data_IF_870308026020
#
_entry.id   IF_870308026020
#
_cell.length_a   1.000
_cell.length_b   1.000
_cell.length_c   1.000
_cell.angle_alpha   90.00
_cell.angle_beta   90.00
_cell.angle_gamma   90.00
#
_symmetry.space_group_name_H-M   'P 1'
#
loop_
_entity.id
_entity.type
_entity.pdbx_description
1 polymer ?
#
# COMPACT_ATOMS: atom_id res chain seq x y z
N UNK A 1 26.34 -12.85 22.12
CA UNK A 1 24.89 -12.70 22.10
C UNK A 1 23.91 -13.53 20.72
N UNK A 2 24.21 -12.63 20.22
CA UNK A 2 22.70 -12.24 18.63
C UNK A 2 23.24 -13.34 18.01
N UNK A 3 24.35 -14.41 17.80
CA UNK A 3 24.48 -15.06 16.70
C UNK A 3 23.78 -16.40 16.76
N UNK A 4 22.95 -16.75 17.91
CA UNK A 4 21.86 -18.02 17.89
C UNK A 4 20.63 -17.45 17.33
N UNK A 5 20.02 -16.31 17.89
CA UNK A 5 18.75 -16.24 16.83
C UNK A 5 18.40 -15.83 15.42
N UNK A 6 19.74 -15.65 14.68
CA UNK A 6 20.10 -15.07 13.22
C UNK A 6 19.28 -16.64 12.56
N UNK A 7 19.15 -17.50 13.00
CA UNK A 7 18.50 -18.63 12.38
C UNK A 7 16.93 -18.88 12.26
N UNK A 8 16.47 -17.85 13.69
CA UNK A 8 15.12 -17.59 13.56
C UNK A 8 14.60 -16.07 13.04
N UNK A 9 15.47 -15.39 13.07
CA UNK A 9 15.18 -13.87 12.40
C UNK A 9 15.83 -13.46 11.00
N UNK A 10 15.09 -13.63 9.96
CA UNK A 10 14.69 -13.13 8.48
C UNK A 10 15.01 -11.84 8.22
N UNK A 11 16.45 -11.08 7.47
CA UNK A 11 16.85 -9.81 7.26
C UNK A 11 16.12 -9.65 5.70
N UNK A 12 15.07 -9.20 6.22
CA UNK A 12 14.80 -8.63 4.34
C UNK A 12 16.00 -7.36 4.00
N UNK A 13 16.14 -7.34 3.12
CA UNK A 13 16.93 -5.90 3.23
C UNK A 13 15.64 -4.96 1.86
N UNK A 14 15.55 -3.60 2.57
CA UNK A 14 14.36 -2.40 2.37
C UNK A 14 15.89 -1.56 1.85
N UNK A 15 15.12 -1.29 0.34
CA UNK A 15 15.40 -0.11 -0.44
C UNK A 15 14.70 0.33 -0.62
N UNK A 16 14.94 1.96 -0.37
CA UNK A 16 14.13 3.23 -0.31
C UNK A 16 14.84 4.33 -0.78
N UNK A 17 15.32 4.44 -1.88
CA UNK A 17 16.16 5.33 -2.51
C UNK A 17 15.54 6.10 -3.81
N UNK A 18 15.41 7.83 -3.50
CA UNK A 18 14.66 8.63 -4.04
C UNK A 18 13.18 8.68 -3.57
N UNK A 19 12.82 7.58 -2.33
CA UNK A 19 11.40 7.62 -1.75
C UNK A 19 10.56 8.94 -1.03
N UNK A 20 9.38 9.53 -1.99
CA UNK A 20 8.81 10.36 -1.46
C UNK A 20 7.34 10.50 -0.81
N UNK A 21 6.70 10.85 -0.17
CA UNK A 21 5.19 10.51 0.03
C UNK A 21 4.74 11.83 0.08
N UNK A 22 3.47 12.07 0.01
CA UNK A 22 2.77 13.11 0.47
C UNK A 22 1.17 12.07 0.48
N UNK A 23 0.57 12.18 1.84
CA UNK A 23 -0.93 11.61 2.40
C UNK A 23 -1.20 13.01 2.73
N UNK A 24 -2.65 12.63 2.45
CA UNK A 24 -4.27 13.24 2.79
C UNK A 24 -4.77 12.56 3.79
N UNK A 25 -5.70 13.12 3.95
CA UNK A 25 -7.05 12.47 4.66
C UNK A 25 -7.57 11.31 4.20
N UNK A 26 -7.72 11.01 3.13
CA UNK A 26 -8.45 10.36 1.87
C UNK A 26 -7.27 9.43 0.86
N UNK A 27 -6.71 10.22 0.90
CA UNK A 27 -5.14 8.95 0.31
C UNK A 27 -3.98 9.46 0.52
N UNK A 28 -3.04 8.89 -0.31
CA UNK A 28 -1.50 8.75 -0.66
C UNK A 28 -0.82 8.94 -2.00
N UNK A 29 -0.07 9.54 -1.93
CA UNK A 29 0.64 9.23 -3.05
C UNK A 29 2.31 9.22 -2.66
N UNK A 30 2.88 8.15 -3.62
CA UNK A 30 4.33 8.04 -3.63
C UNK A 30 5.21 7.97 -4.31
N UNK A 31 6.10 8.39 -4.86
CA UNK A 31 7.16 8.13 -5.76
C UNK A 31 8.97 7.83 -5.36
N UNK A 32 9.45 7.31 -6.11
CA UNK A 32 10.46 6.44 -5.79
C UNK A 32 11.16 6.07 -7.16
N UNK A 33 12.62 6.27 -6.59
CA UNK A 33 13.69 5.59 -7.78
C UNK A 33 13.83 4.44 -7.88
N UNK A 34 13.54 3.92 -6.49
CA UNK A 34 13.97 2.14 -6.40
C UNK A 34 13.25 2.13 -5.33
N UNK A 35 12.13 0.82 -4.87
CA UNK A 35 11.51 0.43 -4.09
C UNK A 35 11.87 -1.04 -3.54
N UNK A 36 12.01 -1.56 -2.42
CA UNK A 36 12.42 -2.72 -2.12
C UNK A 36 11.84 -3.00 -1.17
N UNK A 37 10.86 -3.77 -0.61
CA UNK A 37 10.26 -3.33 0.84
C UNK A 37 9.11 -3.42 1.10
N UNK A 38 8.35 -2.96 2.21
CA UNK A 38 7.56 -2.46 2.43
C UNK A 38 6.86 -1.22 3.19
N UNK A 39 5.68 -0.21 2.82
CA UNK A 39 5.49 0.88 3.38
C UNK A 39 4.47 1.05 3.80
N UNK A 40 3.65 1.63 4.77
CA UNK A 40 2.13 1.28 5.77
C UNK A 40 1.93 2.52 5.84
N UNK A 41 0.23 2.89 5.23
CA UNK A 41 -0.60 3.92 5.43
C UNK A 41 -1.59 3.52 6.17
N UNK A 42 -2.34 4.41 7.02
CA UNK A 42 -3.51 4.38 7.91
C UNK A 42 -4.19 5.08 7.45
N UNK A 43 -5.65 4.72 7.34
CA UNK A 43 -6.93 5.76 7.02
C UNK A 43 -8.04 5.30 7.75
N UNK A 44 -9.00 6.17 7.81
CA UNK A 44 -10.16 5.80 8.40
C UNK A 44 -11.42 6.22 8.11
N UNK A 45 -12.45 5.22 8.37
CA UNK A 45 -13.50 5.32 7.50
C UNK A 45 -14.74 4.79 8.73
N UNK A 46 -16.10 5.64 8.12
CA UNK A 46 -17.30 4.88 9.44
C UNK A 46 -17.31 3.33 9.51
N UNK A 47 -17.68 2.91 10.37
CA UNK A 47 -17.42 1.19 10.12
C UNK A 47 -19.39 1.00 9.31
N UNK A 48 -19.44 -0.04 8.32
CA UNK A 48 -20.26 -0.37 7.49
C UNK A 48 -20.46 0.76 6.26
N UNK A 49 -19.63 1.84 6.28
CA UNK A 49 -19.56 2.57 5.01
C UNK A 49 -18.94 2.24 4.06
N UNK A 50 -19.70 2.16 2.62
CA UNK A 50 -19.33 1.69 1.82
C UNK A 50 -18.18 2.20 1.13
N UNK A 51 -16.75 2.14 0.66
CA UNK A 51 -15.56 2.94 0.36
C UNK A 51 -15.09 1.98 -0.80
N UNK A 52 -15.10 2.85 -1.65
CA UNK A 52 -14.20 2.93 -2.86
C UNK A 52 -12.50 3.44 -2.75
N UNK A 53 -11.62 2.29 -3.27
CA UNK A 53 -10.41 2.01 -3.56
C UNK A 53 -10.09 2.71 -5.04
N UNK A 54 -9.52 3.82 -4.94
CA UNK A 54 -8.78 4.00 -6.43
C UNK A 54 -7.43 4.28 -6.44
N UNK A 55 -6.50 3.30 -7.30
CA UNK A 55 -5.56 3.07 -6.70
C UNK A 55 -4.49 3.43 -9.02
N UNK A 56 -3.72 4.43 -8.85
CA UNK A 56 -3.33 4.64 -10.10
C UNK A 56 -1.73 4.25 -9.78
N UNK A 57 -1.05 3.71 -10.61
CA UNK A 57 0.32 3.12 -10.61
C UNK A 57 1.41 3.23 -11.87
N UNK A 58 2.30 3.97 -11.70
CA UNK A 58 3.47 4.21 -12.91
C UNK A 58 4.43 3.09 -12.54
N UNK A 59 4.57 2.24 -13.67
CA UNK A 59 5.48 1.28 -13.06
C UNK A 59 6.87 0.93 -13.67
N UNK A 60 7.98 2.11 -14.22
CA UNK A 60 8.96 2.16 -14.64
C UNK A 60 9.67 0.70 -15.14
N UNK A 61 9.58 -0.08 -13.91
CA UNK A 61 10.84 -0.88 -13.89
C UNK A 61 10.13 -2.02 -12.56
N UNK A 62 10.35 -2.80 -11.93
CA UNK A 62 10.34 -3.95 -11.22
C UNK A 62 8.79 -3.95 -10.95
N UNK A 63 7.98 -4.36 -9.94
CA UNK A 63 6.79 -4.67 -9.19
C UNK A 63 6.23 -4.35 -8.10
N UNK A 64 4.99 -2.84 -8.44
CA UNK A 64 4.52 -2.56 -7.07
C UNK A 64 3.36 -3.39 -7.27
N UNK A 65 2.89 -3.51 -5.63
CA UNK A 65 1.65 -4.43 -4.94
C UNK A 65 1.17 -3.38 -3.72
N UNK A 66 -0.05 -3.23 -4.63
CA UNK A 66 -1.02 -2.45 -3.27
C UNK A 66 -1.66 -3.72 -2.44
N UNK A 67 -2.13 -3.43 -1.39
CA UNK A 67 -3.30 -4.10 -0.59
C UNK A 67 -3.50 -2.96 0.51
N UNK A 68 -4.97 -3.58 0.68
CA UNK A 68 -5.99 -2.72 1.11
C UNK A 68 -6.28 -3.72 2.42
N UNK A 69 -6.75 -3.28 3.87
CA UNK A 69 -6.66 -4.08 4.63
C UNK A 69 -7.46 -2.98 5.94
N UNK A 70 -8.23 -4.26 7.07
CA UNK A 70 -8.95 -3.65 8.23
C UNK A 70 -7.93 -3.23 9.28
N UNK A 71 -6.66 -3.89 9.36
CA UNK A 71 -6.09 -4.68 10.44
C UNK A 71 -6.13 -5.59 10.72
N UNK A 72 -7.05 -6.34 10.32
CA UNK A 72 -7.16 -7.55 10.58
C UNK A 72 -7.33 -8.68 9.57
N UNK A 73 -7.74 -8.25 8.55
CA UNK A 73 -7.60 -9.03 7.46
C UNK A 73 -7.46 -8.23 5.91
N UNK A 74 -7.09 -8.74 5.01
CA UNK A 74 -6.47 -8.51 3.25
C UNK A 74 -8.11 -8.28 3.24
N UNK A 75 -8.83 -7.12 2.48
CA UNK A 75 -10.01 -6.79 2.19
C UNK A 75 -9.57 -6.79 0.42
N UNK A 76 -8.20 -6.28 0.01
CA UNK A 76 -8.34 -6.72 -1.74
C UNK A 76 -6.42 -6.21 -2.28
N UNK A 77 -5.90 -6.80 -3.05
CA UNK A 77 -4.78 -6.96 -3.43
C UNK A 77 -4.12 -6.97 -4.57
N UNK A 78 -3.62 -5.96 -5.13
CA UNK A 78 -3.07 -5.97 -6.92
C UNK A 78 -1.83 -5.51 -7.03
N UNK A 79 -1.17 -6.41 -7.82
CA UNK A 79 0.24 -6.49 -8.05
C UNK A 79 0.17 -5.60 -9.80
N UNK A 80 0.86 -4.49 -9.71
CA UNK A 80 1.31 -3.78 -10.94
C UNK A 80 2.65 -4.07 -11.58
N UNK A 81 2.92 -4.71 -12.64
CA UNK A 81 4.13 -4.87 -13.45
C UNK A 81 4.34 -3.73 -14.39
N UNK A 82 3.06 -3.22 -15.00
CA UNK A 82 3.25 -2.42 -15.65
C UNK A 82 2.27 -1.25 -15.26
N UNK A 83 2.50 0.02 -15.76
CA UNK A 83 1.59 1.38 -15.52
C UNK A 83 0.08 0.79 -15.64
N UNK A 84 -1.11 1.47 -14.71
CA UNK A 84 -2.02 0.99 -15.07
C UNK A 84 -3.18 1.91 -13.88
N UNK A 85 -4.28 1.69 -13.89
CA UNK A 85 -5.20 1.97 -12.92
C UNK A 85 -6.34 1.11 -12.46
N UNK A 86 -6.96 1.03 -11.41
CA UNK A 86 -7.53 -0.66 -10.84
C UNK A 86 -8.56 0.49 -9.73
N UNK A 87 -9.82 0.01 -9.59
CA UNK A 87 -10.91 0.83 -8.34
C UNK A 87 -11.30 -0.84 -7.81
N UNK A 88 -11.85 -0.53 -6.71
CA UNK A 88 -12.18 -1.66 -5.85
C UNK A 88 -13.23 -1.26 -4.81
N UNK A 89 -14.66 -1.80 -4.13
CA UNK A 89 -15.34 -1.16 -3.76
C UNK A 89 -15.69 -2.54 -2.64
N UNK A 90 -15.92 -1.72 -0.96
CA UNK A 90 -16.05 -2.44 -0.01
C UNK A 90 -16.87 -1.85 0.79
N UNK A 91 -17.58 -2.46 1.79
CA UNK A 91 -17.94 -2.03 2.84
C UNK A 91 -16.98 -1.99 4.40
N UNK A 92 -16.73 -1.06 5.09
CA UNK A 92 -15.38 -1.39 5.63
C UNK A 92 -16.18 -1.55 7.34
N UNK A 93 -15.46 -2.86 7.25
CA UNK A 93 -15.46 -3.90 8.78
C UNK A 93 -15.73 -3.30 9.96
N UNK A 94 -14.59 -2.44 10.19
CA UNK A 94 -13.46 -2.08 11.11
C UNK A 94 -13.71 -0.07 10.83
N UNK A 95 -13.23 0.92 12.08
CA UNK A 95 -13.10 1.83 11.39
C UNK A 95 -11.20 1.97 10.65
N UNK A 96 -10.63 1.46 11.27
CA UNK A 96 -8.95 1.82 10.80
C UNK A 96 -8.85 0.64 9.80
N UNK A 97 -8.07 1.68 8.45
CA UNK A 97 -7.80 0.47 7.46
C UNK A 97 -6.38 0.84 7.35
N UNK A 98 -6.01 -0.05 6.74
CA UNK A 98 -4.60 0.17 6.24
C UNK A 98 -4.27 0.07 4.75
N UNK A 99 -3.17 0.77 4.13
CA UNK A 99 -2.61 0.40 2.65
C UNK A 99 -1.22 0.23 2.92
N UNK A 100 -0.99 -1.36 2.66
CA UNK A 100 0.57 -1.85 2.43
C UNK A 100 0.91 -1.42 0.72
N UNK A 101 1.88 -0.38 0.43
CA UNK A 101 2.61 -0.71 -0.64
C UNK A 101 4.14 -1.21 -0.74
N UNK A 102 4.00 -2.48 -1.40
CA UNK A 102 5.06 -3.33 -0.99
C UNK A 102 5.66 -3.12 -2.80
N UNK A 103 7.08 -2.93 -2.77
CA UNK A 103 7.90 -2.98 -4.18
C UNK A 103 8.79 -4.07 -4.02
N UNK A 104 8.86 -4.46 -5.44
CA UNK A 104 9.74 -5.50 -5.21
C UNK A 104 10.96 -4.78 -6.57
N UNK A 105 12.10 -3.99 -6.77
CA UNK A 105 12.56 -2.86 -7.30
C UNK A 105 12.44 -2.17 -8.08
N UNK A 106 10.84 -1.67 -7.25
CA UNK A 106 9.90 -0.73 -8.03
C UNK A 106 10.45 0.45 -8.53
N UNK A 107 10.66 0.71 -9.56
CA UNK A 107 10.54 2.84 -10.14
C UNK A 107 9.23 2.78 -10.23
N UNK A 108 9.24 4.18 -10.27
CA UNK A 108 8.37 4.99 -10.55
C UNK A 108 7.40 5.80 -9.25
N UNK A 109 5.96 5.71 -9.35
CA UNK A 109 5.29 6.30 -8.56
C UNK A 109 3.89 5.84 -8.62
N UNK A 110 3.20 6.34 -7.42
CA UNK A 110 1.51 5.44 -7.39
C UNK A 110 0.66 6.65 -6.56
N UNK A 111 -0.55 6.33 -7.02
CA UNK A 111 -1.61 7.32 -6.33
C UNK A 111 -2.79 6.80 -5.46
N UNK A 112 -2.95 6.63 -4.23
CA UNK A 112 -4.13 6.12 -3.91
C UNK A 112 -5.00 6.95 -3.28
N UNK A 113 -6.58 6.86 -3.62
CA UNK A 113 -7.54 7.94 -2.98
C UNK A 113 -8.30 6.85 -2.23
N UNK A 114 -9.27 7.04 -1.70
CA UNK A 114 -10.84 6.65 -1.20
C UNK A 114 -11.51 7.36 -1.29
N UNK A 115 -12.60 7.10 -1.53
CA UNK A 115 -14.11 7.67 -1.81
C UNK A 115 -15.46 7.08 -0.74
N UNK A 116 -15.88 7.39 0.19
CA UNK A 116 -16.41 7.03 1.07
C UNK A 116 -18.25 7.56 0.91
N UNK A 117 -18.95 6.59 0.59
CA UNK A 117 -20.44 6.89 0.29
C UNK A 117 -21.16 7.09 1.80
N UNK A 118 -21.54 8.36 2.04
CA UNK A 118 -22.06 8.99 3.74
C UNK A 118 -23.27 8.33 3.48
N UNK A 119 -23.44 7.26 4.15
CA UNK A 119 -25.37 7.35 4.75
C UNK A 119 -25.54 8.05 5.79
#
# INVERSE_FOLDING_TARGET
MLKWLKKYIKFETTKKWGYTYKKSGNGVSVSYKTFTGTDFYNFTFKKGAEVTISCEAVVEEGELTIEWNDGREMIWRKTFKESGKETFTAAASSRLHGINLIGADARGNCRVEFTDTKV
#
